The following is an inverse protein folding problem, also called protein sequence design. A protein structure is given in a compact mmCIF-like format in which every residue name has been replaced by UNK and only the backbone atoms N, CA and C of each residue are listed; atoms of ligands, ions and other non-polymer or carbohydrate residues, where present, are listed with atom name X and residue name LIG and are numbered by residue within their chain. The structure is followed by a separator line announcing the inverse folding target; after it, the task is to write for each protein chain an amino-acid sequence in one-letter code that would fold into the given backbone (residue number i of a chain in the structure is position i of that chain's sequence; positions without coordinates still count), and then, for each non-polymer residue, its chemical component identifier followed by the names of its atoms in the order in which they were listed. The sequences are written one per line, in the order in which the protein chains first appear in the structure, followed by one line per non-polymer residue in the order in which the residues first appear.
data_IF_652235241003
#
_entry.id   IF_652235241003
#
_cell.length_a   1.000
_cell.length_b   1.000
_cell.length_c   1.000
_cell.angle_alpha   90.00
_cell.angle_beta   90.00
_cell.angle_gamma   90.00
#
_symmetry.space_group_name_H-M   'P 1'
#
loop_
_entity.id
_entity.type
_entity.pdbx_description
1 polymer ?
#
# COMPACT_ATOMS: atom_id res chain seq x y z
N UNK A 1 3.69 6.61 9.24
CA UNK A 1 5.26 6.99 10.13
C UNK A 1 5.79 6.95 9.14
N UNK A 2 6.72 8.23 8.97
CA UNK A 2 7.75 8.73 8.20
C UNK A 2 8.68 8.93 9.46
N UNK A 3 10.10 7.75 9.36
CA UNK A 3 11.30 8.12 10.54
C UNK A 3 12.02 9.51 9.52
N UNK A 4 12.73 10.63 9.88
CA UNK A 4 12.95 11.87 9.61
C UNK A 4 14.49 11.18 8.99
N UNK A 5 15.02 10.76 10.25
CA UNK A 5 16.43 10.48 10.61
C UNK A 5 16.78 9.86 9.06
N UNK A 6 16.17 8.58 9.14
CA UNK A 6 16.92 7.72 8.02
C UNK A 6 15.88 6.99 7.13
N UNK A 7 15.10 8.48 6.92
CA UNK A 7 13.97 7.86 5.80
C UNK A 7 13.09 6.53 5.92
N UNK A 8 13.21 5.59 6.93
CA UNK A 8 11.91 4.68 7.06
C UNK A 8 10.48 5.21 6.92
N UNK A 9 9.81 4.31 6.25
CA UNK A 9 8.57 4.76 6.04
C UNK A 9 7.34 3.16 6.30
N UNK A 10 6.47 3.32 7.32
CA UNK A 10 5.46 2.43 7.46
C UNK A 10 4.10 2.82 7.40
N UNK A 11 3.22 1.96 6.89
CA UNK A 11 1.93 1.88 6.55
C UNK A 11 0.93 1.28 7.09
N UNK A 12 -0.19 1.19 7.64
CA UNK A 12 -0.95 0.16 8.20
C UNK A 12 -2.30 0.43 7.64
N UNK A 13 -2.98 -0.60 6.84
CA UNK A 13 -4.92 -0.21 6.50
C UNK A 13 -5.26 -1.98 6.24
N UNK A 14 -6.76 -1.21 7.41
CA UNK A 14 -7.24 -2.10 7.62
C UNK A 14 -7.98 -2.43 6.67
N UNK A 15 -8.11 -3.53 6.51
CA UNK A 15 -8.93 -4.73 5.22
C UNK A 15 -10.60 -4.34 5.38
N UNK A 16 -11.07 -4.30 6.57
CA UNK A 16 -12.86 -3.87 6.62
C UNK A 16 -12.89 -2.42 6.52
N UNK A 17 -12.23 -1.64 6.25
CA UNK A 17 -11.86 -0.17 5.62
C UNK A 17 -11.96 0.75 4.64
N UNK A 18 -12.08 -0.63 3.52
CA UNK A 18 -12.34 -0.38 1.63
C UNK A 18 -13.72 -0.02 1.73
N UNK A 19 -14.22 0.20 1.47
CA UNK A 19 -15.68 1.01 1.19
C UNK A 19 -15.80 0.26 -0.83
N UNK A 20 -17.05 -0.55 -0.97
CA UNK A 20 -17.43 -1.04 -2.04
C UNK A 20 -18.82 -0.26 -2.62
N UNK A 21 -18.99 -0.55 -3.81
CA UNK A 21 -20.09 -0.08 -4.51
C UNK A 21 -21.01 -0.66 -3.94
N UNK A 22 -21.29 -1.90 -3.73
CA UNK A 22 -22.36 -2.96 -3.23
C UNK A 22 -21.96 -4.07 -2.12
N UNK A 23 -22.88 -4.16 -1.29
CA UNK A 23 -22.14 -5.14 0.20
C UNK A 23 -21.83 -6.69 -0.43
N UNK A 24 -22.66 -6.83 -1.63
CA UNK A 24 -21.95 -8.47 -2.13
C UNK A 24 -20.40 -8.72 -2.45
N UNK A 25 -20.19 -7.35 -3.07
CA UNK A 25 -18.86 -7.26 -3.04
C UNK A 25 -17.63 -6.83 -2.19
N UNK A 26 -17.98 -6.64 -1.04
CA UNK A 26 -17.61 -6.51 0.59
C UNK A 26 -17.54 -7.79 0.78
N UNK A 27 -18.11 -8.17 0.41
CA UNK A 27 -18.65 -9.47 1.46
C UNK A 27 -17.54 -10.98 0.67
N UNK A 28 -17.67 -10.91 -0.40
CA UNK A 28 -16.69 -11.88 -1.34
C UNK A 28 -15.13 -11.20 -1.18
N UNK A 29 -14.59 -9.61 -0.73
CA UNK A 29 -13.69 -9.53 -0.96
C UNK A 29 -12.97 -9.85 0.61
N UNK A 30 -13.73 -9.76 1.72
CA UNK A 30 -13.63 -10.00 2.91
C UNK A 30 -13.24 -11.44 3.76
N UNK A 31 -14.47 -11.77 2.64
CA UNK A 31 -14.60 -13.38 3.38
C UNK A 31 -14.21 -14.52 2.20
N UNK A 32 -14.43 -14.57 0.85
CA UNK A 32 -13.40 -15.29 -0.08
C UNK A 32 -12.06 -14.70 -0.47
N UNK A 33 -11.57 -13.52 -0.09
CA UNK A 33 -10.50 -13.03 -0.96
C UNK A 33 -8.98 -12.82 0.04
N UNK A 34 -9.48 -11.93 1.15
CA UNK A 34 -8.69 -11.16 2.13
C UNK A 34 -8.93 -11.94 3.35
N UNK A 35 -9.58 -13.12 3.66
CA UNK A 35 -10.02 -13.72 5.05
C UNK A 35 -10.15 -12.69 6.18
N UNK A 36 -10.41 -11.42 6.07
CA UNK A 36 -10.07 -10.20 6.90
C UNK A 36 -10.10 -9.96 8.32
N UNK A 37 -11.27 -11.50 8.91
CA UNK A 37 -11.16 -12.00 9.96
C UNK A 37 -9.84 -12.09 10.73
N UNK A 38 -9.15 -13.09 9.81
CA UNK A 38 -8.10 -13.71 10.07
C UNK A 38 -6.62 -12.68 10.40
N UNK A 39 -6.99 -12.04 8.70
CA UNK A 39 -6.05 -10.64 8.62
C UNK A 39 -6.36 -9.74 8.42
N UNK A 40 -6.77 -9.08 9.81
CA UNK A 40 -7.33 -7.41 9.65
C UNK A 40 -7.04 -6.78 8.54
N UNK A 41 -5.21 -6.49 8.23
CA UNK A 41 -4.51 -5.42 7.87
C UNK A 41 -3.78 -5.90 6.96
N UNK A 42 -3.39 -5.31 6.17
CA UNK A 42 -2.17 -4.91 5.11
C UNK A 42 -1.45 -4.13 5.82
N UNK A 43 0.21 -4.40 5.50
CA UNK A 43 1.01 -3.53 6.35
C UNK A 43 2.33 -3.68 5.13
N UNK A 44 2.88 -2.06 4.97
CA UNK A 44 3.96 -1.73 4.59
C UNK A 44 4.78 -1.47 5.37
N UNK A 45 6.34 -1.89 5.41
CA UNK A 45 7.39 -1.25 6.04
C UNK A 45 8.49 -1.59 5.18
N UNK A 46 9.15 -0.29 5.05
CA UNK A 46 10.06 -0.02 3.78
C UNK A 46 11.38 1.35 4.59
N UNK A 47 11.94 1.78 3.25
CA UNK A 47 12.68 3.13 3.64
C UNK A 47 12.69 4.04 1.79
N UNK A 48 12.66 4.91 2.27
CA UNK A 48 12.70 5.90 0.98
C UNK A 48 14.19 6.25 0.79
N UNK A 49 14.97 5.62 -0.39
CA UNK A 49 16.08 5.16 -0.55
C UNK A 49 17.07 6.54 -0.80
N UNK A 50 18.32 6.55 -0.72
CA UNK A 50 18.83 7.22 -0.47
C UNK A 50 18.15 9.24 -0.05
N UNK A 51 18.05 8.85 1.27
CA UNK A 51 16.96 9.71 1.90
C UNK A 51 17.51 11.11 2.28
N UNK A 52 18.76 11.01 2.51
CA UNK A 52 20.26 12.01 3.16
C UNK A 52 20.63 12.97 1.54
N UNK A 53 19.81 12.22 0.54
CA UNK A 53 19.81 13.36 -0.56
C UNK A 53 18.57 13.93 -1.19
N UNK A 54 17.67 14.11 -0.54
CA UNK A 54 16.29 14.43 -0.03
C UNK A 54 15.89 15.67 0.06
N UNK A 55 15.82 16.58 -0.86
CA UNK A 55 15.41 18.25 -0.04
C UNK A 55 13.95 18.43 -0.46
N UNK A 56 12.98 18.30 0.66
CA UNK A 56 12.07 18.51 0.52
C UNK A 56 11.34 19.70 0.05
N UNK A 57 10.48 19.97 -0.69
CA UNK A 57 9.57 20.69 -1.63
C UNK A 57 8.39 20.97 -1.74
N UNK A 58 7.76 22.04 -1.98
CA UNK A 58 6.14 21.87 -2.29
C UNK A 58 5.96 21.62 -3.73
N UNK A 59 6.86 20.70 -4.76
CA UNK A 59 6.84 20.27 -5.63
C UNK A 59 6.64 18.73 -5.30
N UNK A 60 6.25 17.86 -5.93
CA UNK A 60 6.52 16.70 -6.01
C UNK A 60 7.74 16.11 -6.48
N UNK A 61 8.36 15.46 -5.89
CA UNK A 61 9.47 14.89 -6.45
C UNK A 61 9.76 12.74 -6.60
N UNK A 62 10.50 12.50 -7.15
CA UNK A 62 9.87 11.06 -7.38
C UNK A 62 11.08 10.49 -6.27
N UNK A 63 11.00 9.66 -6.03
CA UNK A 63 11.68 8.74 -4.70
C UNK A 63 11.49 7.41 -5.06
N UNK A 64 12.13 6.61 -4.76
CA UNK A 64 12.55 5.21 -4.83
C UNK A 64 12.12 4.42 -3.50
N UNK A 65 11.00 3.67 -3.88
CA UNK A 65 11.31 3.43 -2.27
C UNK A 65 11.67 1.66 -2.37
N UNK A 66 11.69 0.91 -0.95
CA UNK A 66 11.99 -0.57 -1.07
C UNK A 66 11.92 -0.93 0.33
N UNK A 67 11.01 -2.01 0.70
CA UNK A 67 10.38 -2.63 1.88
C UNK A 67 9.78 -3.98 1.36
N UNK A 68 9.24 -4.20 2.27
CA UNK A 68 8.23 -5.43 2.62
C UNK A 68 6.92 -5.30 2.64
N UNK A 69 5.96 -5.90 1.73
CA UNK A 69 4.58 -5.57 2.27
C UNK A 69 3.69 -6.97 2.10
N UNK A 70 3.03 -7.00 3.32
CA UNK A 70 2.18 -8.00 3.99
C UNK A 70 1.06 -8.13 4.11
N UNK A 71 0.35 -9.12 2.84
CA UNK A 71 -1.11 -9.17 2.94
C UNK A 71 -1.54 -10.61 3.24
N UNK A 72 -2.78 -10.95 3.65
CA UNK A 72 -3.35 -12.03 3.88
C UNK A 72 -2.21 -12.94 4.46
N UNK A 73 -1.44 -12.50 4.90
CA UNK A 73 -0.41 -13.15 6.09
C UNK A 73 0.62 -13.51 5.15
N UNK A 74 0.79 -13.27 3.82
CA UNK A 74 2.66 -13.29 3.10
C UNK A 74 3.13 -12.26 3.23
N UNK A 75 4.49 -12.02 3.16
CA UNK A 75 4.86 -11.02 3.22
C UNK A 75 6.31 -11.31 1.48
N UNK A 76 6.16 -9.84 0.98
CA UNK A 76 6.46 -9.80 -0.41
C UNK A 76 7.79 -8.90 -0.34
N UNK A 77 8.81 -8.73 -1.18
CA UNK A 77 9.58 -7.73 -0.82
C UNK A 77 8.87 -6.64 -2.30
N UNK A 78 9.12 -5.44 -1.83
CA UNK A 78 8.68 -4.49 -3.27
C UNK A 78 9.58 -3.45 -3.13
N UNK A 79 9.62 -3.10 -4.62
CA UNK A 79 10.73 -1.90 -4.82
C UNK A 79 9.91 -1.00 -6.17
N UNK A 80 9.50 -0.17 -5.45
CA UNK A 80 8.50 1.07 -6.54
C UNK A 80 9.38 2.22 -6.67
N UNK A 81 8.81 2.97 -7.44
CA UNK A 81 8.58 4.77 -7.49
C UNK A 81 7.71 5.50 -6.62
N UNK A 82 7.56 6.52 -6.13
CA UNK A 82 6.59 7.18 -5.59
C UNK A 82 6.95 9.05 -5.94
N UNK A 83 6.20 9.48 -4.85
CA UNK A 83 6.33 11.04 -5.06
C UNK A 83 6.36 11.35 -3.26
N UNK A 84 7.22 12.39 -3.11
CA UNK A 84 7.54 12.98 -2.15
C UNK A 84 6.92 14.48 -2.04
N UNK A 85 6.24 15.38 -1.20
CA UNK A 85 6.36 16.67 -1.07
C UNK A 85 5.68 16.91 0.28
N UNK A 86 6.29 18.62 0.25
CA UNK A 86 5.67 19.15 1.80
C UNK A 86 4.99 20.35 1.67
N UNK A 87 3.79 20.56 2.04
CA UNK A 87 3.37 21.71 1.72
C UNK A 87 2.64 22.40 3.07
N UNK A 88 2.44 23.55 3.68
CA UNK A 88 2.14 23.91 4.95
C UNK A 88 2.44 22.91 6.03
N UNK A 89 4.06 22.66 5.92
CA UNK A 89 4.70 22.03 7.07
C UNK A 89 4.17 20.67 6.89
N UNK A 90 2.73 20.12 6.22
CA UNK A 90 2.42 18.21 5.98
C UNK A 90 3.44 17.91 4.95
N UNK A 91 3.71 16.43 5.27
CA UNK A 91 4.48 15.91 4.57
C UNK A 91 3.75 15.14 3.34
N UNK A 92 3.50 15.47 1.73
CA UNK A 92 2.57 14.33 1.13
C UNK A 92 2.72 13.52 0.87
N UNK A 93 2.89 12.70 0.26
CA UNK A 93 3.55 11.05 -0.03
C UNK A 93 2.22 10.65 -0.83
N UNK A 94 2.43 10.27 -2.37
CA UNK A 94 1.97 9.13 -3.41
C UNK A 94 2.80 7.84 -3.96
N UNK A 95 2.09 6.83 -4.31
CA UNK A 95 2.54 5.90 -5.22
C UNK A 95 1.76 5.08 -5.55
N UNK A 96 2.19 3.98 -6.48
CA UNK A 96 1.31 3.21 -7.05
C UNK A 96 1.70 1.89 -6.72
N UNK A 97 0.76 0.62 -5.78
CA UNK A 97 1.65 -0.92 -5.67
C UNK A 97 0.85 -1.69 -6.93
N UNK A 98 1.47 -2.39 -7.58
CA UNK A 98 1.36 -3.33 -8.68
C UNK A 98 1.20 -4.56 -8.53
N UNK A 99 0.19 -5.51 -7.06
CA UNK A 99 -0.01 -6.65 -6.20
C UNK A 99 -0.64 -7.56 -7.35
N UNK A 100 0.32 -8.47 -7.97
CA UNK A 100 0.48 -9.74 -8.19
C UNK A 100 -0.96 -10.45 -7.10
N UNK A 101 -1.96 -10.99 -7.02
CA UNK A 101 -2.90 -11.41 -6.10
C UNK A 101 -2.57 -12.94 -5.41
N UNK A 102 -1.78 -13.73 -6.76
CA UNK A 102 -1.81 -14.76 -6.43
C UNK A 102 -0.65 -14.90 -5.83
N UNK A 103 0.68 -14.35 -5.53
CA UNK A 103 1.93 -13.94 -4.86
C UNK A 103 1.45 -13.84 -3.38
N UNK A 104 0.38 -13.31 -2.71
CA UNK A 104 -0.34 -13.28 -1.36
C UNK A 104 -1.05 -14.57 -0.94
N UNK A 105 -0.71 -15.29 -1.75
CA UNK A 105 -1.67 -16.82 -1.42
C UNK A 105 -3.57 -16.53 -1.30
N UNK A 106 -3.96 -15.34 -2.60
CA UNK A 106 -4.93 -15.14 -2.99
C UNK A 106 -5.78 -16.04 -3.92
N UNK A 107 -6.39 -16.63 -3.86
CA UNK A 107 -7.00 -17.97 -4.82
C UNK A 107 -8.17 -17.28 -5.31
N UNK A 108 -7.95 -16.74 -6.33
CA UNK A 108 -9.39 -16.54 -7.53
C UNK A 108 -10.33 -17.46 -8.56
N UNK A 109 -11.21 -18.05 -8.24
CA UNK A 109 -12.20 -19.31 -8.06
C UNK A 109 -12.33 -19.10 -10.00
N UNK A 110 -11.89 -20.13 -10.63
CA UNK A 110 -11.66 -20.26 -12.47
C UNK A 110 -13.42 -19.77 -12.99
N UNK A 111 -14.00 -20.08 -12.30
CA UNK A 111 -15.58 -19.51 -12.92
C UNK A 111 -15.27 -18.05 -12.78
N UNK A 112 -14.90 -17.33 -11.93
CA UNK A 112 -15.08 -15.65 -11.85
C UNK A 112 -13.69 -15.19 -12.77
N UNK A 113 -12.62 -15.73 -12.99
CA UNK A 113 -11.53 -15.50 -13.05
C UNK A 113 -11.28 -14.68 -14.15
N UNK A 114 -12.59 -14.24 -15.50
CA UNK A 114 -12.23 -13.29 -16.25
C UNK A 114 -13.10 -12.21 -15.79
N UNK A 115 -13.61 -12.12 -14.45
CA UNK A 115 -14.36 -10.85 -13.99
C UNK A 115 -13.16 -10.36 -12.83
N UNK A 116 -12.23 -11.12 -12.46
CA UNK A 116 -11.35 -10.64 -11.26
C UNK A 116 -9.91 -10.03 -11.86
N UNK A 117 -9.25 -9.38 -11.65
CA UNK A 117 -8.27 -8.78 -11.93
C UNK A 117 -7.23 -9.57 -11.37
N UNK A 118 -6.46 -10.29 -12.40
CA UNK A 118 -5.02 -10.56 -11.49
C UNK A 118 -3.46 -10.01 -10.55
N UNK A 119 -3.93 -8.44 -11.42
CA UNK A 119 -3.23 -7.73 -10.70
C UNK A 119 -4.21 -6.19 -10.31
N UNK A 120 -3.60 -5.96 -8.94
CA UNK A 120 -4.72 -4.88 -8.81
C UNK A 120 -3.57 -3.70 -8.48
N UNK A 121 -4.15 -2.66 -9.20
CA UNK A 121 -3.37 -1.05 -8.87
C UNK A 121 -3.82 -0.37 -7.23
N UNK A 122 -3.17 -0.17 -6.54
CA UNK A 122 -3.06 -0.03 -5.72
C UNK A 122 -3.04 1.46 -5.59
N UNK A 123 -3.27 2.36 -5.52
CA UNK A 123 -3.23 4.04 -5.52
C UNK A 123 -2.85 4.61 -3.78
N UNK A 124 -2.07 4.79 -3.36
CA UNK A 124 -2.12 5.54 -2.12
C UNK A 124 -1.70 6.56 -2.13
N UNK A 125 -2.29 7.44 -1.37
CA UNK A 125 -2.42 8.69 -0.69
C UNK A 125 -2.26 9.01 0.56
N UNK A 126 -0.57 9.86 1.10
CA UNK A 126 -0.52 10.07 2.57
C UNK A 126 -0.22 11.43 2.07
N UNK A 127 -1.00 11.59 3.88
CA UNK A 127 -0.51 13.31 4.81
C UNK A 127 -0.32 12.99 6.19
N UNK A 128 1.23 13.23 5.89
CA UNK A 128 1.72 13.04 7.57
C UNK A 128 1.67 14.26 8.24
N UNK A 129 1.06 14.73 9.18
CA UNK A 129 1.34 15.45 10.31
C UNK A 129 2.42 15.50 11.11
N UNK A 130 2.89 16.47 11.13
CA UNK A 130 4.08 16.57 12.56
C UNK A 130 3.47 16.11 13.59
N UNK A 131 3.90 15.13 14.24
CA UNK A 131 3.68 14.76 16.13
C UNK A 131 4.60 15.60 17.03
#
# INVERSE_FOLDING_TARGET
VLDKENGSVAFQVPILGFIFENALMQEHFNENYLESEKFPTAIFKGKINDWELIELSEKDQEVNLTGEMTIHGVTNEFSEKGFISIKNNKIGGTTQFKIIVADYGIEIPKIVRNNIAKIVDVNVKLSLKKK
#
